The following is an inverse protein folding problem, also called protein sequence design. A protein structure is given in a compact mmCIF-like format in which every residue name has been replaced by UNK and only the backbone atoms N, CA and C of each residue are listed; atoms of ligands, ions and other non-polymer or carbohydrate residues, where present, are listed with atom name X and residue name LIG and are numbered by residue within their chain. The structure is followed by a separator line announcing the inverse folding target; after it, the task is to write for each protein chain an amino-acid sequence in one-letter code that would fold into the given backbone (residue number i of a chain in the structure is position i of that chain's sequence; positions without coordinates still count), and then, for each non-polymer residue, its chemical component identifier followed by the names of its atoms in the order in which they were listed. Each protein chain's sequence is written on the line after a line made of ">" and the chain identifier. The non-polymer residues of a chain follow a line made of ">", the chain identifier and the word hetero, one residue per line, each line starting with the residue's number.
data_IF_936155376440
#
_entry.id   IF_936155376440
#
_cell.length_a   1.000
_cell.length_b   1.000
_cell.length_c   1.000
_cell.angle_alpha   90.00
_cell.angle_beta   90.00
_cell.angle_gamma   90.00
#
_symmetry.space_group_name_H-M   'P 1'
#
loop_
_entity.id
_entity.type
_entity.pdbx_description
1 polymer ?
#
# COMPACT_ATOMS: atom_id res chain seq x y z
N UNK A 1 -13.48 -21.06 1.23
CA UNK A 1 -12.13 -21.00 2.17
C UNK A 1 -12.67 -19.50 2.17
N UNK A 2 -13.30 -19.13 3.70
CA UNK A 2 -13.67 -17.47 3.68
C UNK A 2 -11.70 -16.63 3.14
N UNK A 3 -12.48 -15.52 2.37
CA UNK A 3 -11.07 -15.32 2.12
C UNK A 3 -9.86 -13.86 3.50
N UNK A 4 -10.72 -14.18 4.41
CA UNK A 4 -10.93 -13.36 5.79
C UNK A 4 -11.64 -14.26 6.78
N UNK A 5 -10.14 -14.42 7.51
CA UNK A 5 -10.50 -15.49 9.22
C UNK A 5 -10.08 -14.63 9.75
N UNK A 6 -11.37 -14.38 10.72
CA UNK A 6 -10.95 -13.14 12.08
C UNK A 6 -10.53 -14.66 13.17
N UNK A 7 -9.06 -14.26 13.24
CA UNK A 7 -8.51 -15.36 14.47
C UNK A 7 -8.26 -14.49 16.11
N UNK A 8 -8.91 -13.49 16.38
CA UNK A 8 -9.23 -13.15 17.51
C UNK A 8 -10.18 -11.99 17.77
N UNK A 9 -10.50 -11.77 18.82
CA UNK A 9 -11.83 -10.53 18.96
C UNK A 9 -11.37 -9.69 18.82
N UNK A 10 -12.12 -8.81 18.50
CA UNK A 10 -11.99 -6.92 18.43
C UNK A 10 -11.77 -6.70 19.59
N UNK A 11 -10.55 -5.91 19.80
CA UNK A 11 -10.08 -5.08 20.30
C UNK A 11 -10.39 -3.10 20.20
N UNK A 12 -11.80 -2.32 20.80
CA UNK A 12 -11.44 -0.86 20.34
C UNK A 12 -10.37 -0.80 20.91
N UNK A 13 -9.78 0.35 20.47
CA UNK A 13 -8.51 1.42 20.40
C UNK A 13 -9.57 2.60 20.56
N UNK A 14 -10.09 3.06 19.79
CA UNK A 14 -10.85 4.64 19.83
C UNK A 14 -12.10 4.14 19.42
N UNK A 15 -13.51 3.77 20.48
CA UNK A 15 -14.54 3.55 20.09
C UNK A 15 -15.34 3.96 19.20
N UNK A 16 -15.72 3.32 18.25
CA UNK A 16 -16.48 3.55 17.27
C UNK A 16 -15.74 4.12 15.95
N UNK A 17 -14.01 4.38 16.12
CA UNK A 17 -13.44 4.84 14.64
C UNK A 17 -12.52 3.58 14.31
N UNK A 18 -11.82 3.26 15.39
CA UNK A 18 -10.94 2.00 14.84
C UNK A 18 -10.37 0.94 16.48
N UNK A 19 -10.51 -0.03 15.65
CA UNK A 19 -10.11 -0.78 16.68
C UNK A 19 -8.64 -2.36 15.94
N UNK A 20 -9.11 -2.89 17.34
CA UNK A 20 -7.89 -4.45 16.25
C UNK A 20 -8.32 -5.72 16.67
N UNK A 21 -8.66 -6.12 15.34
CA UNK A 21 -8.78 -7.45 15.50
C UNK A 21 -7.81 -8.51 14.57
N UNK A 22 -7.33 -9.53 14.41
CA UNK A 22 -6.47 -10.23 14.24
C UNK A 22 -6.92 -11.09 12.68
N UNK A 23 -6.67 -10.61 11.91
CA UNK A 23 -7.24 -11.20 10.14
C UNK A 23 -6.20 -11.99 9.59
N UNK A 24 -6.24 -12.97 9.47
CA UNK A 24 -5.27 -13.87 8.21
C UNK A 24 -6.29 -13.55 6.59
N UNK A 25 -5.66 -12.57 6.20
CA UNK A 25 -5.85 -12.57 4.53
C UNK A 25 -5.28 -13.29 3.45
N UNK A 26 -5.92 -14.53 3.17
CA UNK A 26 -5.54 -15.24 2.02
C UNK A 26 -5.86 -14.85 0.58
N UNK A 27 -6.17 -13.60 0.41
CA UNK A 27 -6.17 -12.74 -0.75
C UNK A 27 -5.86 -11.48 -1.08
N UNK A 28 -6.31 -10.35 -1.71
CA UNK A 28 -6.08 -9.05 -1.61
C UNK A 28 -7.46 -8.14 -1.08
N UNK A 29 -7.90 -7.15 -1.24
CA UNK A 29 -8.70 -6.37 -0.91
C UNK A 29 -10.04 -7.28 -1.03
N UNK A 30 -10.82 -7.05 0.25
CA UNK A 30 -12.33 -7.32 -0.29
C UNK A 30 -12.33 -9.52 -1.06
N UNK A 31 -11.15 -9.88 -0.63
CA UNK A 31 -11.31 -10.82 -1.10
C UNK A 31 -11.05 -11.27 -2.20
N UNK A 32 -10.78 -10.61 -2.71
CA UNK A 32 -10.08 -11.11 -4.01
C UNK A 32 -9.11 -11.63 -4.81
N UNK A 33 -9.15 -12.48 -5.45
CA UNK A 33 -8.01 -13.43 -5.28
C UNK A 33 -7.65 -14.20 -4.61
N UNK A 34 -8.87 -14.75 -3.29
CA UNK A 34 -8.41 -15.64 -2.45
C UNK A 34 -7.89 -17.20 -2.81
N UNK A 35 -7.45 -17.13 -1.90
CA UNK A 35 -6.60 -19.42 -2.43
C UNK A 35 -5.48 -19.13 -3.40
N UNK A 36 -5.40 -17.57 -4.28
CA UNK A 36 -4.54 -17.48 -5.28
C UNK A 36 -2.91 -16.87 -4.53
N UNK A 37 -2.59 -17.48 -3.55
CA UNK A 37 -1.39 -16.74 -2.95
C UNK A 37 -0.16 -16.92 -3.55
N UNK A 38 0.07 -17.52 -4.40
CA UNK A 38 1.19 -17.82 -5.48
C UNK A 38 1.09 -16.94 -6.95
N UNK A 39 -0.51 -16.53 -7.50
CA UNK A 39 -0.84 -15.70 -8.02
C UNK A 39 0.03 -14.18 -7.54
N UNK A 40 -0.58 -14.09 -6.26
CA UNK A 40 -0.27 -12.36 -5.55
C UNK A 40 0.83 -12.34 -5.56
N UNK A 41 1.79 -13.45 -5.15
CA UNK A 41 3.36 -13.84 -4.96
C UNK A 41 4.22 -12.78 -5.70
N UNK A 42 3.39 -13.22 -7.27
CA UNK A 42 4.07 -13.02 -8.43
C UNK A 42 3.60 -11.61 -8.69
N UNK A 43 2.94 -11.29 -8.68
CA UNK A 43 2.31 -9.73 -8.64
C UNK A 43 2.63 -9.13 -7.88
N UNK A 44 3.18 -9.28 -6.71
CA UNK A 44 3.73 -8.14 -5.75
C UNK A 44 5.32 -8.02 -6.55
N UNK A 45 5.97 -9.62 -6.90
CA UNK A 45 7.24 -9.30 -7.53
C UNK A 45 7.37 -8.35 -8.56
N UNK A 46 6.70 -8.31 -9.55
CA UNK A 46 6.37 -7.80 -10.64
C UNK A 46 6.44 -6.09 -10.16
N UNK A 47 5.45 -5.99 -9.40
CA UNK A 47 5.28 -4.62 -8.94
C UNK A 47 6.67 -3.81 -8.38
N UNK A 48 6.85 -4.71 -7.43
CA UNK A 48 8.02 -4.17 -6.61
C UNK A 48 9.50 -4.05 -7.68
N UNK A 49 9.48 -4.63 -8.68
CA UNK A 49 10.45 -5.06 -9.73
C UNK A 49 10.35 -3.35 -10.45
N UNK A 50 9.22 -2.81 -10.84
CA UNK A 50 8.48 -1.43 -11.81
C UNK A 50 8.83 -0.36 -10.81
N UNK A 51 8.56 -0.58 -9.61
CA UNK A 51 8.62 0.82 -8.51
C UNK A 51 10.21 0.73 -8.19
N UNK A 52 11.17 -0.34 -7.88
CA UNK A 52 12.52 0.15 -7.83
C UNK A 52 13.10 -0.05 -9.40
N UNK A 53 12.58 -0.22 -10.49
CA UNK A 53 13.21 0.25 -11.92
C UNK A 53 13.04 1.77 -11.93
N UNK A 54 11.89 2.08 -11.74
CA UNK A 54 11.59 3.68 -11.55
C UNK A 54 12.02 4.21 -10.78
N UNK A 55 12.22 3.82 -9.67
CA UNK A 55 13.60 4.96 -8.73
C UNK A 55 14.62 4.97 -8.59
N UNK A 56 14.77 4.16 -9.55
CA UNK A 56 16.33 4.10 -10.30
C UNK A 56 16.55 4.91 -11.34
N UNK A 57 15.18 5.39 -12.13
CA UNK A 57 15.16 5.93 -13.26
C UNK A 57 15.17 7.82 -12.92
N UNK A 58 14.10 7.88 -11.40
CA UNK A 58 14.17 9.17 -11.46
C UNK A 58 14.86 9.83 -10.18
N UNK A 59 15.93 8.62 -9.82
CA UNK A 59 16.81 8.82 -8.79
C UNK A 59 17.77 10.71 -8.55
N UNK A 60 18.05 11.14 -9.91
CA UNK A 60 18.72 12.02 -10.00
C UNK A 60 17.79 13.12 -10.10
N UNK A 61 16.58 12.83 -10.29
CA UNK A 61 15.76 14.07 -10.40
C UNK A 61 14.35 13.99 -9.48
N UNK A 62 14.02 13.06 -8.58
CA UNK A 62 12.80 12.63 -8.04
C UNK A 62 13.13 13.88 -6.37
N UNK A 63 11.82 14.92 -6.40
CA UNK A 63 12.17 15.15 -5.22
C UNK A 63 12.31 14.65 -4.07
N UNK A 64 12.58 14.84 -2.63
CA UNK A 64 12.55 13.81 -1.47
C UNK A 64 11.08 13.64 -1.05
N UNK A 65 10.24 13.83 -1.31
CA UNK A 65 8.52 13.85 -1.20
C UNK A 65 8.17 12.80 -2.14
N UNK A 66 8.73 12.72 -3.50
CA UNK A 66 8.38 11.93 -4.64
C UNK A 66 9.55 10.45 -4.06
N UNK A 67 10.72 10.48 -3.55
CA UNK A 67 11.52 9.48 -3.20
C UNK A 67 11.08 8.88 -2.06
N UNK A 68 10.48 9.76 -1.02
CA UNK A 68 9.98 8.61 0.24
C UNK A 68 8.62 7.94 -0.46
N UNK A 69 7.88 8.43 -0.76
CA UNK A 69 6.43 8.39 -1.06
C UNK A 69 7.24 6.74 -2.08
N UNK A 70 7.98 6.69 -2.90
CA UNK A 70 8.41 5.30 -3.92
C UNK A 70 8.58 4.67 -2.86
N UNK A 71 9.29 4.96 -1.69
CA UNK A 71 10.34 4.32 -0.89
C UNK A 71 9.25 3.23 -0.04
N UNK A 72 7.99 4.13 0.61
CA UNK A 72 6.67 4.08 1.42
C UNK A 72 5.99 2.60 0.10
N UNK A 73 5.81 2.89 -1.13
CA UNK A 73 5.30 1.87 -1.81
C UNK A 73 5.92 0.85 -1.63
N UNK A 74 7.01 0.70 -2.24
CA UNK A 74 7.97 -0.72 -2.72
C UNK A 74 8.05 -1.54 -0.72
N UNK A 75 8.47 -0.63 0.30
CA UNK A 75 8.79 -1.11 1.43
C UNK A 75 7.25 -2.10 1.93
N UNK A 76 6.14 -1.59 1.65
CA UNK A 76 4.97 -1.83 1.76
C UNK A 76 4.61 -3.61 1.03
N UNK A 77 4.77 -2.78 -0.28
CA UNK A 77 4.84 -4.07 -1.17
C UNK A 77 5.60 -5.46 -0.51
N UNK A 78 6.61 -4.88 -0.22
CA UNK A 78 7.90 -5.96 -0.45
C UNK A 78 7.44 -6.74 1.08
N UNK A 79 6.50 -6.08 2.12
CA UNK A 79 6.17 -6.51 3.22
C UNK A 79 4.87 -7.76 2.89
N UNK A 80 4.21 -7.23 2.23
CA UNK A 80 2.82 -8.10 2.41
C UNK A 80 3.33 -9.63 1.25
N UNK A 81 4.37 -8.83 0.47
CA UNK A 81 4.50 -10.47 -0.12
C UNK A 81 5.59 -11.15 0.54
N UNK A 82 6.56 -10.89 1.82
CA UNK A 82 7.23 -11.44 2.76
C UNK A 82 6.41 -12.58 3.42
N UNK A 83 5.07 -11.81 3.66
CA UNK A 83 4.33 -12.21 5.06
C UNK A 83 3.75 -13.39 3.83
N UNK A 84 3.09 -13.26 2.77
CA UNK A 84 2.75 -14.18 1.71
C UNK A 84 3.56 -15.50 1.44
N UNK A 85 5.15 -15.11 0.91
CA UNK A 85 5.99 -16.14 0.95
C UNK A 85 6.16 -16.96 2.42
N UNK A 86 5.95 -16.29 3.67
CA UNK A 86 6.69 -16.87 4.57
C UNK A 86 5.52 -17.88 5.66
N UNK A 87 4.31 -17.32 5.42
CA UNK A 87 2.95 -17.91 6.05
C UNK A 87 1.87 -18.24 4.66
N UNK A 88 1.77 -18.11 3.53
CA UNK A 88 0.74 -18.27 3.08
C UNK A 88 -0.58 -17.14 2.98
N UNK A 89 -0.26 -16.28 3.37
CA UNK A 89 -1.25 -15.05 4.14
C UNK A 89 -0.45 -14.00 4.48
N UNK A 90 -1.25 -12.86 4.24
CA UNK A 90 -0.95 -11.33 4.80
C UNK A 90 -1.67 -11.56 6.50
N UNK A 91 -1.18 -10.63 7.23
CA UNK A 91 -1.56 -10.70 9.03
C UNK A 91 -2.45 -8.94 8.48
N UNK A 92 -3.35 -8.73 8.72
CA UNK A 92 -4.23 -8.13 8.92
C UNK A 92 -4.78 -7.48 10.54
N UNK A 93 -4.65 -6.10 10.95
CA UNK A 93 -5.25 -6.46 12.19
C UNK A 93 -5.45 -4.67 12.55
N UNK A 94 -5.77 -4.02 11.67
CA UNK A 94 -6.59 -2.39 11.74
C UNK A 94 -6.97 -2.42 11.57
N UNK A 95 -8.92 -2.33 12.02
CA UNK A 95 -10.11 -2.20 11.69
C UNK A 95 -10.63 -0.57 12.05
N UNK A 96 -11.42 -0.26 10.57
CA UNK A 96 -11.90 1.08 11.08
C UNK A 96 -13.09 0.49 11.05
N UNK A 97 -14.29 1.41 11.92
CA UNK A 97 -15.31 0.93 13.19
C UNK A 97 -16.83 1.58 12.63
N UNK A 98 -15.75 2.86 11.91
CA UNK A 98 -17.00 3.83 11.29
C UNK A 98 -16.99 3.76 9.90
N UNK A 99 -16.87 2.35 8.79
CA UNK A 99 -17.03 2.32 7.63
C UNK A 99 -17.27 0.77 7.57
N UNK A 100 -17.67 0.09 6.87
CA UNK A 100 -17.32 -0.82 6.39
C UNK A 100 -16.21 -1.22 5.49
N UNK A 101 -15.18 -1.31 5.90
CA UNK A 101 -14.01 -1.16 5.25
C UNK A 101 -13.06 -2.50 5.82
N UNK A 102 -12.59 -3.22 4.91
CA UNK A 102 -11.56 -4.48 4.85
C UNK A 102 -10.52 -3.62 6.15
N UNK A 103 -10.07 -5.09 7.35
CA UNK A 103 -9.09 -5.16 8.08
C UNK A 103 -7.60 -4.65 7.06
N UNK A 104 -6.86 -3.76 7.46
CA UNK A 104 -5.25 -3.88 6.83
C UNK A 104 -3.85 -3.58 7.57
N UNK A 105 -2.96 -3.63 7.10
CA UNK A 105 -1.83 -3.69 8.24
C UNK A 105 -0.82 -2.25 7.90
N UNK A 106 0.12 -2.51 8.39
CA UNK A 106 0.93 -0.78 8.77
C UNK A 106 1.49 -1.08 6.89
N UNK A 107 1.77 -2.12 6.23
CA UNK A 107 2.44 -2.23 4.59
C UNK A 107 1.46 -1.39 3.85
N UNK A 108 -0.08 -2.01 3.76
CA UNK A 108 -1.15 -1.40 3.33
C UNK A 108 -1.67 0.32 3.49
N UNK A 109 -1.07 0.63 5.24
CA UNK A 109 -0.52 2.33 5.27
C UNK A 109 0.18 2.83 4.47
N UNK A 110 1.36 2.36 4.70
CA UNK A 110 2.57 2.78 3.91
C UNK A 110 2.41 2.77 2.48
N UNK A 111 1.85 1.60 1.46
CA UNK A 111 1.39 1.61 0.58
C UNK A 111 0.42 3.12 0.08
N UNK A 112 -0.76 3.03 0.33
CA UNK A 112 -1.51 4.50 0.53
C UNK A 112 -0.66 5.82 1.13
N UNK A 113 -0.37 5.93 2.01
CA UNK A 113 1.00 7.48 1.79
C UNK A 113 2.01 7.50 1.13
N UNK A 114 2.13 6.19 0.72
CA UNK A 114 3.23 6.56 -0.69
C UNK A 114 2.69 7.06 -1.98
N UNK A 115 1.87 6.55 -1.89
CA UNK A 115 0.92 6.61 -3.25
C UNK A 115 0.15 8.58 -3.05
N UNK A 116 -0.04 8.41 -1.93
CA UNK A 116 -0.72 10.44 -1.63
C UNK A 116 0.84 11.10 -1.57
N UNK A 117 1.90 10.95 -1.13
CA UNK A 117 2.70 11.59 -1.68
C UNK A 117 3.91 11.24 -3.21
N UNK A 118 3.59 10.72 -3.84
CA UNK A 118 3.68 10.59 -4.90
C UNK A 118 2.97 11.33 -6.21
N UNK A 119 1.90 11.04 -5.38
CA UNK A 119 0.62 12.65 -6.58
C UNK A 119 1.05 13.33 -6.01
N UNK A 120 1.12 14.19 -4.44
CA UNK A 120 1.61 15.22 -4.28
C UNK A 120 2.61 15.91 -5.28
N UNK A 121 3.91 14.66 -5.28
CA UNK A 121 4.87 15.41 -6.04
C UNK A 121 4.71 16.29 -7.47
N UNK A 122 3.87 14.84 -7.69
CA UNK A 122 3.50 15.02 -9.30
C UNK A 122 2.65 15.94 -9.48
N UNK A 123 1.57 16.52 -8.59
CA UNK A 123 1.11 17.82 -8.93
C UNK A 123 1.74 19.06 -8.78
N UNK A 124 2.52 19.10 -7.35
CA UNK A 124 3.45 20.56 -7.94
C UNK A 124 4.76 20.64 -9.15
N UNK A 125 5.41 19.41 -9.23
CA UNK A 125 5.74 19.54 -10.52
C UNK A 125 5.36 19.53 -12.19
N UNK A 126 3.51 19.31 -11.79
CA UNK A 126 3.30 19.47 -12.95
C UNK A 126 2.76 21.27 -13.05
N UNK A 127 1.95 21.77 -11.85
CA UNK A 127 1.71 23.18 -11.87
C UNK A 127 3.16 24.27 -11.85
N UNK A 128 3.97 23.64 -11.52
CA UNK A 128 5.81 24.57 -11.78
C UNK A 128 5.76 24.66 -13.35
N UNK A 129 5.39 23.46 -14.01
CA UNK A 129 5.67 23.56 -15.53
C UNK A 129 5.41 24.54 -16.38
N UNK A 130 3.60 24.33 -15.38
CA UNK A 130 2.56 25.33 -16.40
C UNK A 130 2.62 26.24 -16.24
N UNK A 131 3.43 26.90 -15.33
CA UNK A 131 3.97 28.29 -15.19
C UNK A 131 4.57 29.29 -15.61
N UNK A 132 6.14 27.68 -16.26
CA UNK A 132 6.82 28.65 -16.83
C UNK A 132 6.32 28.63 -18.36
N UNK A 133 5.54 28.15 -18.78
CA UNK A 133 5.15 28.34 -20.20
C UNK A 133 4.07 29.43 -20.44
N UNK A 134 3.17 29.81 -19.42
CA UNK A 134 2.77 30.93 -19.29
C UNK A 134 3.37 32.55 -19.16
N UNK A 135 4.65 32.45 -18.87
CA UNK A 135 5.63 33.70 -18.67
C UNK A 135 6.56 33.47 -19.60
N UNK A 136 6.13 32.82 -20.92
CA UNK A 136 7.35 32.70 -21.92
C UNK A 136 6.85 33.13 -23.14
N UNK A 137 5.40 33.49 -22.96
CA UNK A 137 4.95 33.60 -24.16
C UNK A 137 4.15 35.79 -23.89
#
# INVERSE_FOLDING_TARGET
>A
MEAHTPSAALVPVIDGVVGFRLVHNFGAAWGSFSGMVVVLVIVSIVFCAIILAYMIYVAKEASVLETVGLALIFAGGLGNMIDRLSRGYVVDFVEPLFIDFPNFNIADAGITCGIICVLIAFLIKFFAASKHVEHSE
#
